data_IF_661251012024
#
_entry.id   IF_661251012024
#
_cell.length_a   1.000
_cell.length_b   1.000
_cell.length_c   1.000
_cell.angle_alpha   90.00
_cell.angle_beta   90.00
_cell.angle_gamma   90.00
#
_symmetry.space_group_name_H-M   'P 1'
#
loop_
_entity.id
_entity.type
_entity.pdbx_description
1 polymer ?
#
# COMPACT_ATOMS: atom_id res chain seq x y z
N UNK A 1 -12.37 -3.31 -8.41
CA UNK A 1 -12.75 -3.59 -7.38
C UNK A 1 -12.09 -2.31 -6.32
N UNK A 2 -12.64 -1.60 -6.02
CA UNK A 2 -11.92 -1.03 -4.82
C UNK A 2 -11.60 -1.22 -2.99
N UNK A 3 -10.50 -0.61 -2.83
CA UNK A 3 -10.31 -1.66 -1.37
C UNK A 3 -9.81 -0.28 -0.35
N UNK A 4 -10.31 -1.00 0.96
CA UNK A 4 -9.31 0.28 1.76
C UNK A 4 -8.64 -0.41 2.34
N UNK A 5 -7.23 0.24 2.37
CA UNK A 5 -5.99 -0.48 2.96
C UNK A 5 -5.63 0.34 4.19
N UNK A 6 -4.98 -0.54 5.10
CA UNK A 6 -4.05 0.01 6.43
C UNK A 6 -3.01 0.04 5.58
N UNK A 7 -1.27 0.41 6.42
CA UNK A 7 -0.04 0.28 6.53
C UNK A 7 0.42 1.19 6.69
N UNK A 8 1.81 0.55 7.32
CA UNK A 8 3.00 1.21 7.82
C UNK A 8 3.85 1.59 6.62
N UNK A 9 4.45 2.70 6.82
CA UNK A 9 5.53 3.08 5.32
C UNK A 9 6.57 3.80 6.05
N UNK A 10 7.86 3.60 5.06
CA UNK A 10 8.59 4.71 5.64
C UNK A 10 9.22 5.40 4.63
N UNK A 11 9.78 6.63 4.79
CA UNK A 11 10.21 7.44 3.63
C UNK A 11 11.59 7.20 3.11
N UNK A 12 12.03 7.19 1.82
CA UNK A 12 13.53 7.10 1.17
C UNK A 12 14.44 7.51 2.06
N UNK A 13 14.04 9.04 2.78
CA UNK A 13 14.38 9.71 3.29
C UNK A 13 14.70 9.30 4.70
N UNK A 14 14.40 8.51 5.45
CA UNK A 14 14.18 8.19 6.90
C UNK A 14 13.58 6.12 6.71
N UNK A 15 14.30 5.40 5.97
CA UNK A 15 13.88 4.24 5.36
C UNK A 15 13.49 3.41 6.89
N UNK A 16 13.80 3.45 8.35
CA UNK A 16 13.49 2.95 9.38
C UNK A 16 12.94 3.35 10.47
N UNK A 17 11.82 4.81 9.63
CA UNK A 17 11.46 5.32 10.49
C UNK A 17 9.56 4.67 9.77
N UNK A 18 9.14 3.90 10.22
CA UNK A 18 8.04 3.39 9.81
C UNK A 18 6.63 4.02 10.59
N UNK A 19 5.94 4.89 9.77
CA UNK A 19 4.70 5.89 9.99
C UNK A 19 3.48 5.31 10.32
N UNK A 20 2.80 4.74 10.50
CA UNK A 20 0.98 4.43 10.33
C UNK A 20 0.46 5.40 8.95
N UNK A 21 -0.36 4.70 8.11
CA UNK A 21 -0.79 5.84 7.35
C UNK A 21 -2.60 5.76 7.95
N UNK A 22 -2.89 6.91 8.35
CA UNK A 22 -4.23 6.98 8.90
C UNK A 22 -4.85 8.57 8.15
N UNK A 23 -5.58 8.68 7.61
CA UNK A 23 -6.96 7.51 8.00
C UNK A 23 -6.72 6.26 6.52
N UNK A 24 -7.21 5.13 6.51
CA UNK A 24 -6.88 4.15 5.87
C UNK A 24 -6.93 4.91 4.18
N UNK A 25 -6.71 4.46 3.53
CA UNK A 25 -6.12 4.34 1.97
C UNK A 25 -7.26 4.19 1.45
N UNK A 26 -8.08 4.69 0.53
CA UNK A 26 -8.85 4.11 -0.95
C UNK A 26 -8.21 3.81 -1.93
N UNK A 27 -7.56 2.38 -2.35
CA UNK A 27 -7.42 2.11 -3.48
C UNK A 27 -8.28 2.01 -4.53
N UNK A 28 -8.40 2.72 -5.59
CA UNK A 28 -9.71 2.64 -6.89
C UNK A 28 -9.07 1.40 -8.04
N UNK A 29 -10.05 1.05 -9.10
CA UNK A 29 -9.81 0.72 -10.21
C UNK A 29 -8.52 -0.48 -9.74
N UNK A 30 -8.92 -1.35 -9.17
CA UNK A 30 -7.97 -2.78 -8.94
C UNK A 30 -8.79 -3.59 -9.76
N UNK A 31 -7.97 -4.29 -10.77
CA UNK A 31 -8.32 -5.35 -11.43
C UNK A 31 -9.43 -6.57 -11.04
N UNK A 32 -10.51 -7.13 -11.60
CA UNK A 32 -11.30 -8.05 -10.85
C UNK A 32 -10.57 -8.99 -10.70
N UNK A 33 -9.15 -9.81 -11.89
CA UNK A 33 -8.84 -11.08 -12.01
C UNK A 33 -7.29 -11.34 -11.38
N UNK A 34 -7.21 -10.36 -9.96
CA UNK A 34 -6.09 -10.59 -9.32
C UNK A 34 -6.32 -11.81 -8.28
N UNK A 35 -5.66 -12.72 -8.34
CA UNK A 35 -5.96 -13.54 -7.29
C UNK A 35 -5.74 -12.90 -5.49
N UNK A 36 -6.83 -13.05 -5.17
CA UNK A 36 -6.61 -12.94 -3.81
C UNK A 36 -5.00 -12.92 -2.84
N UNK A 37 -4.57 -13.81 -3.28
CA UNK A 37 -2.88 -13.81 -2.41
C UNK A 37 -1.81 -12.91 -3.17
N UNK A 38 -2.06 -12.67 -4.48
CA UNK A 38 -1.14 -11.82 -4.93
C UNK A 38 -1.84 -10.08 -4.80
N UNK A 39 -2.97 -9.42 -3.98
CA UNK A 39 -3.42 -8.50 -3.78
C UNK A 39 -2.46 -7.45 -3.00
N UNK A 40 -2.24 -8.15 -1.88
CA UNK A 40 -1.31 -7.30 -0.79
C UNK A 40 -0.13 -7.10 -1.65
N UNK A 41 0.53 -7.84 -2.35
CA UNK A 41 2.01 -7.31 -3.59
C UNK A 41 1.19 -6.06 -4.47
N UNK A 42 0.15 -6.44 -5.26
CA UNK A 42 -0.34 -5.80 -6.30
C UNK A 42 -0.47 -4.22 -5.79
N UNK A 43 -1.58 -4.23 -4.69
CA UNK A 43 -1.37 -2.73 -4.21
C UNK A 43 -0.38 -2.19 -3.20
N UNK A 44 0.85 -3.01 -2.57
CA UNK A 44 2.30 -2.59 -2.30
C UNK A 44 2.91 -1.66 -3.18
N UNK A 45 2.57 -2.18 -4.93
CA UNK A 45 3.21 -1.94 -6.16
C UNK A 45 2.51 -0.63 -6.26
N UNK A 46 1.24 -0.43 -6.09
CA UNK A 46 1.07 0.47 -7.02
C UNK A 46 1.04 1.73 -5.89
N UNK A 47 0.77 1.40 -4.83
CA UNK A 47 1.09 3.01 -3.57
C UNK A 47 2.60 3.03 -4.00
N UNK A 48 3.55 2.17 -4.53
CA UNK A 48 4.96 2.80 -4.69
C UNK A 48 5.15 3.48 -5.50
N UNK A 49 4.32 3.36 -6.92
CA UNK A 49 4.66 3.54 -8.17
C UNK A 49 4.15 5.00 -7.93
N UNK A 50 3.07 5.19 -7.34
CA UNK A 50 2.16 5.89 -7.11
C UNK A 50 3.10 7.67 -5.92
N UNK A 51 3.63 6.87 -5.12
CA UNK A 51 4.32 7.76 -4.01
C UNK A 51 5.52 7.86 -4.21
N UNK A 52 6.20 7.96 -4.86
CA UNK A 52 8.10 8.02 -4.89
C UNK A 52 8.41 8.24 -3.98
N UNK A 53 7.90 9.28 -2.68
CA UNK A 53 8.94 9.30 -1.57
C UNK A 53 8.92 8.35 -0.71
N UNK A 54 7.66 7.20 -0.86
CA UNK A 54 7.39 5.90 -0.19
C UNK A 54 9.02 5.24 -0.09
N UNK A 55 9.70 4.38 0.47
CA UNK A 55 10.67 3.72 0.24
C UNK A 55 10.16 2.34 0.74
N UNK A 56 9.36 1.95 1.58
CA UNK A 56 9.48 0.81 2.30
C UNK A 56 7.61 0.69 2.27
N UNK A 57 7.09 -0.22 2.46
CA UNK A 57 5.83 -0.70 2.97
C UNK A 57 5.82 -1.54 3.60
N UNK A 58 5.02 -1.79 5.11
CA UNK A 58 5.16 -3.25 5.62
C UNK A 58 3.61 -3.19 6.10
N UNK A 59 2.87 -4.92 6.52
CA UNK A 59 1.85 -4.46 7.34
C UNK A 59 1.08 -4.09 6.57
N UNK A 60 0.53 -4.18 5.38
CA UNK A 60 -0.62 -3.98 4.27
C UNK A 60 -1.86 -4.81 5.24
N UNK A 61 -2.64 -4.39 5.20
CA UNK A 61 -3.97 -5.13 5.63
C UNK A 61 -5.32 -4.40 4.47
N UNK A 62 -5.93 -5.49 4.29
CA UNK A 62 -7.01 -4.82 3.15
C UNK A 62 -8.28 -5.03 3.85
N UNK A 63 -8.78 -4.10 4.02
CA UNK A 63 -10.09 -3.79 5.26
C UNK A 63 -11.54 -4.49 4.41
#
# INVERSE_FOLDING_TARGET
>A
MNYQVSYEHSLKSAPSDFIVHVPCQLIENVPDDIPFALLPEFITNLILSRSPQIGKIRELRIL
#
